data_IF_835574369031
#
_entry.id   IF_835574369031
#
_cell.length_a   1.000
_cell.length_b   1.000
_cell.length_c   1.000
_cell.angle_alpha   90.00
_cell.angle_beta   90.00
_cell.angle_gamma   90.00
#
_symmetry.space_group_name_H-M   'P 1'
#
loop_
_entity.id
_entity.type
_entity.pdbx_description
1 polymer ?
#
# COMPACT_ATOMS: atom_id res chain seq x y z
N UNK A 1 27.27 -9.45 -21.14
CA UNK A 1 26.90 -8.07 -20.71
C UNK A 1 26.21 -7.77 -19.85
N UNK A 2 26.80 -7.97 -18.70
CA UNK A 2 26.23 -7.69 -17.71
C UNK A 2 26.96 -6.81 -16.74
N UNK A 3 25.64 -5.29 -17.44
CA UNK A 3 25.53 -3.83 -15.77
C UNK A 3 24.71 -4.35 -14.88
N UNK A 4 24.43 -5.14 -13.80
CA UNK A 4 23.68 -5.15 -12.97
C UNK A 4 23.84 -3.45 -12.19
N UNK A 5 23.41 -2.48 -12.06
CA UNK A 5 23.78 -1.19 -11.43
C UNK A 5 23.88 -1.76 -9.90
N UNK A 6 24.49 -1.65 -9.28
CA UNK A 6 24.68 -2.53 -7.52
C UNK A 6 24.10 -0.88 -6.91
N UNK A 7 22.16 -1.00 -6.73
CA UNK A 7 22.20 0.20 -6.17
C UNK A 7 21.94 0.02 -4.22
N UNK A 8 22.68 1.08 -4.63
CA UNK A 8 23.46 1.45 -2.72
C UNK A 8 21.64 1.78 -1.99
N UNK A 9 22.00 1.38 -1.01
CA UNK A 9 21.06 1.20 0.47
C UNK A 9 21.23 1.87 1.12
N UNK A 10 20.73 3.10 1.83
CA UNK A 10 21.02 3.73 3.12
C UNK A 10 20.16 3.75 4.03
N UNK A 11 20.31 4.04 4.92
CA UNK A 11 19.48 4.39 6.34
C UNK A 11 19.68 5.27 6.68
N UNK A 12 18.60 6.98 7.05
CA UNK A 12 18.76 7.94 7.03
C UNK A 12 17.96 7.81 8.53
N UNK A 13 18.51 7.85 9.94
CA UNK A 13 17.74 8.11 11.08
C UNK A 13 17.74 9.59 11.36
N UNK A 14 16.14 10.12 11.75
CA UNK A 14 16.08 11.58 12.09
C UNK A 14 16.48 11.45 13.62
N UNK A 15 17.36 12.43 13.64
CA UNK A 15 18.01 12.86 14.64
C UNK A 15 17.46 14.65 14.63
N UNK A 16 16.86 15.29 16.20
CA UNK A 16 16.20 15.84 16.82
C UNK A 16 17.14 17.41 16.50
N UNK A 17 16.39 17.81 15.42
CA UNK A 17 17.22 19.47 14.35
C UNK A 17 16.33 20.05 13.28
N UNK A 18 16.86 21.31 13.08
CA UNK A 18 16.51 21.54 11.77
C UNK A 18 16.41 21.09 10.40
N UNK A 19 14.95 20.63 10.67
CA UNK A 19 14.50 19.76 9.07
C UNK A 19 13.75 20.78 7.85
N UNK A 20 14.35 20.60 6.48
CA UNK A 20 13.26 21.28 5.29
C UNK A 20 11.85 20.73 5.76
N UNK A 21 11.18 21.51 5.63
CA UNK A 21 9.23 21.54 5.47
C UNK A 21 9.17 20.42 5.26
N UNK A 22 9.50 19.56 4.14
CA UNK A 22 9.21 18.11 3.43
C UNK A 22 9.77 16.91 4.52
N UNK A 23 10.85 16.85 5.48
CA UNK A 23 11.74 16.56 6.05
C UNK A 23 11.09 16.35 7.47
N UNK A 24 10.40 17.57 7.62
CA UNK A 24 9.53 17.92 9.17
C UNK A 24 8.41 16.70 9.10
N UNK A 25 7.72 17.10 8.46
CA UNK A 25 6.07 16.06 7.77
C UNK A 25 7.04 14.24 8.05
N UNK A 26 7.67 14.14 7.56
CA UNK A 26 8.04 12.87 7.26
C UNK A 26 8.16 12.35 9.00
N UNK A 27 8.84 13.21 9.66
CA UNK A 27 9.48 13.15 11.32
C UNK A 27 8.40 12.47 11.82
N UNK A 28 6.96 13.05 11.91
CA UNK A 28 6.14 13.19 12.98
C UNK A 28 5.61 11.92 13.00
N UNK A 29 5.35 11.08 11.85
CA UNK A 29 4.94 9.25 11.67
C UNK A 29 6.37 8.62 11.73
N UNK A 30 7.40 8.93 11.11
CA UNK A 30 8.66 7.68 11.23
C UNK A 30 9.84 8.14 11.42
N UNK A 31 10.36 7.20 12.43
CA UNK A 31 12.08 7.43 13.26
C UNK A 31 12.96 7.30 12.13
N UNK A 32 12.68 6.75 11.05
CA UNK A 32 13.62 7.06 10.20
C UNK A 32 13.38 6.34 8.73
N UNK A 33 14.44 6.55 7.16
CA UNK A 33 13.89 6.35 6.58
C UNK A 33 14.95 5.38 5.91
N UNK A 34 14.92 4.53 4.61
CA UNK A 34 15.37 3.47 3.82
C UNK A 34 15.86 4.44 2.68
N UNK A 35 16.71 4.56 2.01
CA UNK A 35 17.01 5.08 0.94
C UNK A 35 17.40 4.23 -0.29
N UNK A 36 17.04 4.31 -1.52
CA UNK A 36 17.54 3.62 -2.49
C UNK A 36 17.90 4.59 -3.85
N UNK A 37 19.54 4.56 -4.27
CA UNK A 37 20.39 5.15 -4.85
C UNK A 37 19.19 4.93 -6.29
N UNK A 38 18.71 5.73 -7.19
CA UNK A 38 18.47 5.46 -8.71
C UNK A 38 18.97 6.55 -9.15
N UNK A 39 19.24 5.96 -10.88
CA UNK A 39 20.11 7.07 -11.78
C UNK A 39 20.14 6.54 -12.80
N UNK A 40 20.23 6.70 -14.17
CA UNK A 40 20.84 6.20 -15.35
C UNK A 40 21.72 7.05 -15.86
N UNK A 41 22.22 7.87 -15.09
CA UNK A 41 23.30 9.14 -15.94
C UNK A 41 23.96 9.32 -14.86
N UNK A 42 25.38 9.30 -15.06
CA UNK A 42 26.35 9.64 -14.13
C UNK A 42 26.09 11.18 -13.65
N UNK A 43 25.11 12.33 -14.11
CA UNK A 43 25.49 12.94 -13.28
C UNK A 43 24.10 13.30 -12.25
N UNK A 44 23.35 12.63 -12.31
CA UNK A 44 22.21 13.30 -11.23
C UNK A 44 21.71 11.50 -10.50
N UNK A 45 22.29 11.62 -9.28
CA UNK A 45 21.62 10.63 -8.45
C UNK A 45 20.59 11.50 -7.30
N UNK A 46 19.78 10.83 -7.58
CA UNK A 46 18.55 11.05 -6.38
C UNK A 46 18.06 9.56 -5.98
N UNK A 47 17.66 10.31 -4.44
CA UNK A 47 17.53 8.87 -3.63
C UNK A 47 15.76 8.88 -3.66
N UNK A 48 15.58 7.57 -3.79
CA UNK A 48 13.70 7.04 -3.99
C UNK A 48 14.08 6.60 -2.11
N UNK A 49 13.17 7.02 -1.67
CA UNK A 49 12.98 6.56 0.42
C UNK A 49 11.56 5.98 0.42
N UNK A 50 11.78 5.55 1.55
CA UNK A 50 10.16 4.90 2.10
C UNK A 50 11.16 4.66 3.46
N UNK A 51 9.60 4.82 4.05
CA UNK A 51 10.41 5.23 5.84
C UNK A 51 10.46 3.62 6.34
N UNK A 52 11.33 3.41 7.32
CA UNK A 52 11.85 2.12 7.32
C UNK A 52 11.08 1.54 7.79
N UNK A 53 9.98 1.28 8.93
CA UNK A 53 8.51 0.12 9.13
C UNK A 53 8.03 -0.54 7.71
N UNK A 54 8.28 0.82 6.35
CA UNK A 54 7.70 0.69 4.81
C UNK A 54 8.25 -0.46 4.16
N UNK A 55 7.41 -1.62 3.50
CA UNK A 55 8.11 -2.21 2.33
C UNK A 55 8.60 -1.28 1.45
N UNK A 56 9.37 -1.53 0.43
CA UNK A 56 9.59 -0.75 -0.80
C UNK A 56 8.99 -2.01 -1.83
N UNK A 57 8.27 -1.01 -3.17
CA UNK A 57 8.38 -1.91 -4.43
C UNK A 57 8.31 -0.94 -5.43
N UNK A 58 8.74 -1.36 -6.43
CA UNK A 58 9.02 -0.38 -7.72
C UNK A 58 8.97 1.76 -7.13
N UNK A 59 7.83 2.26 -7.25
CA UNK A 59 7.88 3.29 -6.78
C UNK A 59 7.05 3.88 -6.00
N UNK A 60 6.87 2.78 -5.50
CA UNK A 60 5.67 3.20 -3.77
C UNK A 60 6.06 2.41 -2.58
N UNK A 61 6.08 2.91 -1.44
CA UNK A 61 5.66 2.59 -0.07
C UNK A 61 4.86 1.57 0.55
N UNK A 62 4.55 0.95 1.08
CA UNK A 62 3.62 -0.15 1.92
C UNK A 62 3.85 -0.37 3.07
N UNK A 63 2.67 -0.10 3.86
CA UNK A 63 2.45 -0.54 5.38
C UNK A 63 1.63 -1.16 5.69
N UNK A 64 1.86 -2.19 6.54
CA UNK A 64 0.98 -3.41 7.00
C UNK A 64 0.75 -2.99 8.06
N UNK A 65 -0.36 -2.73 8.53
CA UNK A 65 -0.99 -2.86 9.84
C UNK A 65 -1.70 -3.77 10.66
N UNK A 66 -1.14 -4.06 11.61
CA UNK A 66 -1.68 -5.07 12.31
C UNK A 66 -2.88 -5.04 13.44
N UNK A 67 -3.14 -3.46 13.79
CA UNK A 67 -4.68 -3.18 13.78
C UNK A 67 -5.98 -3.61 13.40
N UNK A 68 -7.02 -4.00 14.00
CA UNK A 68 -7.94 -4.16 13.55
C UNK A 68 -8.89 -3.13 13.22
N UNK A 69 -9.31 -2.56 12.90
CA UNK A 69 -10.53 -1.50 12.23
C UNK A 69 -11.48 -1.68 11.33
N UNK A 70 -12.60 -0.64 11.34
CA UNK A 70 -13.57 -0.30 9.99
C UNK A 70 -12.82 -0.15 8.65
N UNK A 71 -13.31 -0.42 7.62
CA UNK A 71 -12.58 0.04 6.30
C UNK A 71 -12.43 1.52 6.91
N UNK A 72 -13.08 2.17 7.34
CA UNK A 72 -13.45 3.76 7.29
C UNK A 72 -12.28 4.13 8.42
N UNK A 73 -11.88 3.93 9.59
CA UNK A 73 -11.20 3.64 10.20
C UNK A 73 -9.32 3.81 10.01
N UNK A 74 -9.35 2.48 9.01
CA UNK A 74 -8.15 2.34 8.31
C UNK A 74 -8.10 3.08 7.67
N UNK A 75 -8.67 3.53 6.81
CA UNK A 75 -8.59 4.63 5.15
C UNK A 75 -8.13 5.63 6.23
N UNK A 76 -8.55 6.55 7.08
CA UNK A 76 -8.11 7.61 8.23
C UNK A 76 -6.49 7.60 8.66
N UNK A 77 -6.80 6.42 9.08
CA UNK A 77 -5.29 5.67 9.39
C UNK A 77 -3.74 5.79 8.23
N UNK A 78 -4.45 5.46 6.92
CA UNK A 78 -3.60 6.00 6.00
C UNK A 78 -3.41 7.27 5.90
N UNK A 79 -5.15 7.69 6.10
CA UNK A 79 -4.83 8.99 5.59
C UNK A 79 -3.71 9.85 6.50
N UNK A 80 -3.75 9.84 7.92
CA UNK A 80 -3.18 10.50 8.94
C UNK A 80 -1.54 10.13 8.60
N UNK A 81 -1.31 9.12 7.89
CA UNK A 81 0.72 8.90 7.09
C UNK A 81 0.80 9.13 6.24
N UNK A 82 -0.53 10.51 5.68
CA UNK A 82 0.19 11.04 4.43
C UNK A 82 -0.08 9.89 3.00
N UNK A 83 -0.64 8.69 3.25
CA UNK A 83 -1.09 7.55 2.73
C UNK A 83 -2.82 7.51 2.16
N UNK A 84 -2.34 6.34 1.52
CA UNK A 84 -4.17 5.96 1.31
C UNK A 84 -4.34 4.29 1.35
N UNK A 85 -5.19 3.89 1.52
CA UNK A 85 -5.28 2.22 1.61
C UNK A 85 -5.15 2.23 -0.05
N UNK A 86 -4.77 0.81 0.42
CA UNK A 86 -4.22 -0.30 -1.06
C UNK A 86 -4.73 -0.21 -2.32
N UNK A 87 -4.34 0.61 -3.26
CA UNK A 87 -4.79 0.57 -4.67
C UNK A 87 -3.84 0.07 -5.61
N UNK A 88 -4.22 -1.48 -6.18
CA UNK A 88 -3.29 -2.51 -6.79
C UNK A 88 -4.08 -2.56 -7.97
N UNK A 89 -3.59 -2.96 -9.83
CA UNK A 89 -4.00 -2.95 -10.46
C UNK A 89 -2.61 -3.31 -11.54
N UNK A 90 -1.78 -4.02 -11.04
CA UNK A 90 -1.05 -5.07 -11.65
C UNK A 90 -0.47 -6.11 -10.67
N UNK A 91 0.01 -7.43 -11.56
CA UNK A 91 0.06 -8.77 -10.87
C UNK A 91 1.07 -8.60 -10.17
N UNK A 92 2.42 -7.72 -10.60
CA UNK A 92 3.36 -8.02 -10.12
C UNK A 92 3.45 -7.16 -8.81
N UNK A 93 2.82 -6.10 -8.91
CA UNK A 93 2.36 -5.28 -7.28
C UNK A 93 1.64 -6.01 -6.11
N UNK A 94 0.69 -7.32 -6.66
CA UNK A 94 -0.40 -7.83 -5.76
C UNK A 94 0.65 -8.96 -5.25
N UNK A 95 1.70 -9.48 -6.29
CA UNK A 95 2.66 -10.85 -5.73
C UNK A 95 3.31 -10.40 -4.84
N UNK A 96 3.68 -9.17 -4.94
CA UNK A 96 4.95 -8.51 -4.05
C UNK A 96 4.00 -8.14 -2.34
N UNK A 97 3.24 -7.47 -2.57
CA UNK A 97 1.88 -7.57 -1.67
C UNK A 97 2.04 -8.44 -1.14
N UNK A 98 1.25 -9.59 -0.98
CA UNK A 98 1.14 -11.19 -0.88
C UNK A 98 1.84 -12.05 0.01
N UNK A 99 3.29 -11.91 -0.46
CA UNK A 99 4.74 -12.24 0.15
C UNK A 99 4.78 -11.82 1.56
N UNK A 100 4.25 -10.70 2.19
CA UNK A 100 4.40 -9.83 3.19
C UNK A 100 3.22 -9.70 4.15
N UNK A 101 2.52 -10.56 3.62
CA UNK A 101 1.18 -10.99 4.48
C UNK A 101 0.68 -12.39 5.17
N UNK A 102 0.52 -12.41 6.58
CA UNK A 102 0.22 -13.19 7.31
C UNK A 102 -1.18 -13.70 6.46
N UNK A 103 -0.75 -15.16 5.96
CA UNK A 103 -1.93 -16.47 6.01
C UNK A 103 -3.24 -16.70 6.45
N UNK A 104 -3.30 -15.98 7.33
CA UNK A 104 -4.67 -16.20 8.98
C UNK A 104 -4.94 -14.90 8.70
N UNK A 105 -5.20 -14.16 8.12
CA UNK A 105 -5.87 -13.24 8.00
C UNK A 105 -6.44 -12.07 6.83
N UNK A 106 -7.06 -11.14 6.88
CA UNK A 106 -7.73 -10.17 6.02
C UNK A 106 -6.96 -8.99 6.33
N UNK A 107 -7.13 -8.45 5.20
CA UNK A 107 -6.11 -6.82 4.74
C UNK A 107 -7.56 -5.69 4.23
N UNK A 108 -8.18 -4.93 4.57
CA UNK A 108 -8.75 -4.29 3.84
C UNK A 108 -7.93 -3.28 2.62
N UNK A 109 -8.41 -3.09 1.61
CA UNK A 109 -8.12 -2.13 0.40
C UNK A 109 -8.60 -1.10 -0.01
N UNK A 110 -8.13 -0.31 -0.87
CA UNK A 110 -8.71 1.15 -1.18
C UNK A 110 -9.86 1.06 -1.97
N UNK A 111 -10.59 -0.17 -1.86
CA UNK A 111 -12.03 -0.23 -3.02
C UNK A 111 -13.18 -0.82 -2.14
N UNK A 112 -14.23 0.43 -2.79
CA UNK A 112 -15.76 0.20 -2.51
C UNK A 112 -16.44 0.61 -3.50
N UNK A 113 -17.52 -0.16 -2.93
CA UNK A 113 -18.78 0.48 -3.54
C UNK A 113 -19.88 1.11 -2.15
N UNK A 114 -19.82 2.71 -3.03
CA UNK A 114 -20.72 3.44 -1.64
C UNK A 114 -21.73 3.02 -2.20
N UNK A 115 -22.77 3.13 -3.30
CA UNK A 115 -23.66 3.04 -3.32
C UNK A 115 -24.28 1.76 -3.86
N UNK A 116 -23.62 0.71 -3.55
CA UNK A 116 -24.11 -0.59 -3.74
C UNK A 116 -24.64 -1.10 -4.84
N UNK A 117 -24.23 -0.24 -6.39
CA UNK A 117 -24.39 -0.25 -7.31
C UNK A 117 -23.71 -1.30 -7.95
N UNK A 118 -22.85 -1.83 -7.91
CA UNK A 118 -21.51 -1.90 -8.58
C UNK A 118 -20.59 -1.05 -9.47
N UNK A 119 -20.73 0.13 -9.07
CA UNK A 119 -20.08 1.16 -9.32
C UNK A 119 -18.41 1.29 -8.21
N UNK A 120 -17.50 0.12 -8.15
CA UNK A 120 -16.03 0.21 -7.87
C UNK A 120 -15.34 1.31 -7.76
N UNK A 121 -14.92 2.10 -6.97
CA UNK A 121 -14.21 3.40 -6.60
C UNK A 121 -12.76 2.82 -6.32
N UNK A 122 -12.01 3.08 -6.54
CA UNK A 122 -10.41 3.23 -5.54
C UNK A 122 -10.44 4.46 -5.41
N UNK A 123 -9.86 4.55 -4.08
CA UNK A 123 -9.88 5.59 -2.76
C UNK A 123 -8.89 6.63 -3.45
N UNK A 124 -7.68 6.47 -4.28
CA UNK A 124 -6.98 7.42 -5.18
C UNK A 124 -7.36 7.78 -6.74
N UNK A 125 -8.73 7.56 -6.81
CA UNK A 125 -9.47 8.19 -7.90
C UNK A 125 -8.99 7.33 -9.25
N UNK A 126 -8.28 6.70 -9.04
CA UNK A 126 -7.58 5.26 -9.85
C UNK A 126 -8.92 5.16 -10.91
N UNK A 127 -8.97 5.13 -11.97
CA UNK A 127 -10.29 4.36 -13.12
C UNK A 127 -10.54 2.91 -12.40
N UNK A 128 -11.28 2.35 -12.44
CA UNK A 128 -11.44 1.49 -11.81
C UNK A 128 -11.67 0.25 -12.90
N UNK A 129 -10.87 -1.12 -13.07
CA UNK A 129 -10.74 -2.28 -14.55
C UNK A 129 -11.04 -3.34 -13.80
N UNK A 130 -12.43 -3.65 -14.19
CA UNK A 130 -13.01 -5.18 -13.86
C UNK A 130 -11.90 -6.13 -14.45
N UNK A 131 -10.96 -6.15 -15.50
CA UNK A 131 -10.12 -7.25 -15.92
C UNK A 131 -8.93 -7.05 -15.47
N UNK A 132 -8.56 -6.01 -14.38
CA UNK A 132 -7.63 -6.13 -13.81
C UNK A 132 -7.52 -5.74 -12.26
N UNK A 133 -8.54 -6.53 -11.48
CA UNK A 133 -8.73 -6.97 -10.31
C UNK A 133 -8.86 -8.32 -9.89
N UNK A 134 -8.23 -8.65 -8.81
CA UNK A 134 -8.19 -10.28 -8.62
C UNK A 134 -8.78 -10.87 -7.46
N UNK A 135 -10.47 -10.95 -8.00
CA UNK A 135 -11.63 -11.25 -7.08
C UNK A 135 -11.24 -12.80 -7.03
N UNK A 136 -11.87 -13.12 -5.90
CA UNK A 136 -12.07 -14.55 -5.92
C UNK A 136 -12.82 -15.07 -6.64
N UNK A 137 -13.39 -16.39 -6.75
CA UNK A 137 -13.97 -16.82 -7.68
C UNK A 137 -15.39 -17.08 -7.06
N UNK A 138 -16.68 -16.28 -8.02
CA UNK A 138 -17.77 -15.72 -7.46
C UNK A 138 -17.94 -14.57 -6.43
N UNK A 139 -16.86 -13.72 -6.65
CA UNK A 139 -16.74 -12.66 -5.67
C UNK A 139 -16.84 -11.09 -6.57
N UNK A 140 -17.09 -10.24 -6.45
CA UNK A 140 -18.33 -9.95 -5.60
C UNK A 140 -19.24 -10.38 -5.72
N UNK A 141 -20.19 -10.39 -4.41
CA UNK A 141 -21.34 -11.65 -4.40
C UNK A 141 -22.44 -10.71 -3.64
N UNK A 142 -22.26 -9.78 -2.89
CA UNK A 142 -23.92 -9.02 -2.20
C UNK A 142 -23.32 -7.47 -2.89
N UNK A 143 -24.33 -7.01 -3.27
CA UNK A 143 -24.89 -5.16 -3.03
C UNK A 143 -24.93 -4.27 -1.45
N UNK A 144 -24.84 -5.39 -0.35
CA UNK A 144 -24.38 -5.14 1.29
C UNK A 144 -23.07 -5.25 1.76
N UNK A 145 -22.19 -5.15 0.70
CA UNK A 145 -21.12 -6.03 1.24
C UNK A 145 -19.92 -4.60 0.31
N UNK A 146 -19.92 -3.54 1.07
CA UNK A 146 -19.69 -2.22 0.22
C UNK A 146 -18.45 -2.03 0.20
N UNK A 147 -17.21 -3.23 1.11
CA UNK A 147 -15.96 -2.54 1.38
C UNK A 147 -15.41 -3.88 0.67
N UNK A 148 -13.70 -3.78 0.65
CA UNK A 148 -13.44 -4.97 -0.19
C UNK A 148 -12.04 -5.29 1.00
N UNK A 149 -11.72 -6.37 0.95
CA UNK A 149 -10.03 -6.88 1.62
C UNK A 149 -9.95 -7.99 0.65
N UNK A 150 -8.27 -8.04 1.00
CA UNK A 150 -7.49 -8.98 0.30
C UNK A 150 -7.55 -9.63 1.19
N UNK A 151 -7.59 -11.34 1.24
CA UNK A 151 -7.61 -12.33 1.98
C UNK A 151 -7.49 -13.88 1.80
N UNK A 152 -6.97 -14.84 2.41
CA UNK A 152 -6.56 -16.51 1.52
C UNK A 152 -7.14 -17.39 2.20
N UNK A 153 -8.57 -17.03 2.06
CA UNK A 153 -9.44 -18.44 2.63
C UNK A 153 -8.67 -19.93 2.35
N UNK A 154 -8.96 -20.25 3.48
CA UNK A 154 -8.36 -22.02 3.60
C UNK A 154 -6.56 -21.93 3.39
N UNK A 155 -6.08 -21.25 3.42
CA UNK A 155 -4.64 -21.09 2.54
C UNK A 155 -4.47 -21.41 1.42
N UNK A 156 -5.33 -21.32 0.28
CA UNK A 156 -5.61 -21.93 -1.04
C UNK A 156 -5.04 -20.97 -1.85
N UNK A 157 -5.12 -20.04 -2.15
CA UNK A 157 -4.79 -18.28 -2.85
C UNK A 157 -5.37 -17.14 -2.36
N UNK A 158 -4.50 -16.61 -2.29
CA UNK A 158 -5.01 -14.75 -2.27
C UNK A 158 -5.60 -14.35 -3.46
N UNK A 159 -6.83 -13.46 -2.99
CA UNK A 159 -8.13 -12.89 -3.97
C UNK A 159 -8.66 -11.97 -2.90
N UNK A 160 -9.71 -10.98 -3.69
CA UNK A 160 -10.46 -9.63 -3.46
C UNK A 160 -11.58 -10.31 -2.87
N UNK A 161 -12.26 -9.84 -1.84
CA UNK A 161 -13.73 -10.42 -1.63
C UNK A 161 -14.25 -8.93 -0.46
N UNK A 162 -15.65 -8.68 -1.13
CA UNK A 162 -16.36 -8.09 -0.56
C UNK A 162 -16.91 -8.44 0.76
N UNK A 163 -17.24 -7.22 1.53
CA UNK A 163 -17.34 -7.50 3.21
C UNK A 163 -18.15 -6.36 3.28
N UNK A 164 -19.20 -6.44 4.15
CA UNK A 164 -19.50 -5.21 5.09
C UNK A 164 -18.12 -4.36 5.88
N UNK A 165 -18.84 -3.03 5.75
CA UNK A 165 -17.64 -2.04 5.92
C UNK A 165 -17.15 -2.03 7.12
N UNK A 166 -18.05 -2.17 7.88
CA UNK A 166 -18.37 -2.52 9.55
C UNK A 166 -17.40 -3.58 10.24
N UNK A 167 -16.86 -4.61 9.45
CA UNK A 167 -16.13 -5.33 9.94
C UNK A 167 -14.99 -4.87 10.75
N UNK A 168 -13.93 -5.51 11.71
CA UNK A 168 -12.62 -4.88 11.93
C UNK A 168 -11.51 -5.96 11.21
N UNK A 169 -10.89 -5.60 10.81
CA UNK A 169 -10.14 -6.17 9.41
C UNK A 169 -8.43 -4.85 9.84
N UNK A 170 -7.21 -5.82 9.69
CA UNK A 170 -6.38 -5.52 8.86
C UNK A 170 -6.28 -4.24 7.87
N UNK A 171 -5.39 -3.97 7.29
CA UNK A 171 -4.84 -2.82 7.06
C UNK A 171 -3.81 -2.93 5.70
N UNK A 172 -3.44 -2.01 4.42
CA UNK A 172 -2.23 -1.66 4.13
C UNK A 172 -2.92 -0.66 3.35
N UNK A 173 -1.93 0.10 3.18
CA UNK A 173 -1.31 1.47 3.19
C UNK A 173 -0.36 1.79 2.05
N UNK A 174 -0.58 2.45 1.37
CA UNK A 174 0.33 2.76 -0.13
C UNK A 174 0.87 4.23 -0.07
N UNK A 175 1.75 4.59 -0.24
CA UNK A 175 2.26 5.89 -0.83
C UNK A 175 3.62 6.14 -2.28
N UNK A 176 3.87 7.22 -2.43
CA UNK A 176 4.81 7.33 -3.16
C UNK A 176 6.38 7.24 -2.72
N UNK A 177 6.58 6.75 -3.25
CA UNK A 177 8.21 6.58 -2.84
C UNK A 177 8.77 8.57 -2.54
N UNK A 178 9.38 8.55 -1.87
CA UNK A 178 9.91 10.51 -1.35
C UNK A 178 11.46 10.02 -1.88
N UNK A 179 10.94 11.26 -2.89
CA UNK A 179 12.70 11.72 -4.00
C UNK A 179 13.61 12.71 -3.04
N UNK A 180 14.43 12.65 -2.96
CA UNK A 180 15.56 13.73 -2.06
C UNK A 180 17.01 13.51 -3.00
#
# INVERSE_FOLDING_TARGET
MDTNPSFLTVNFHFIHGKTDERLSELRTYNSGLTCFSEGTSMTEKYWSCCPQSWKSFSLNCYFISNDTKTWTESKNSCSAMNSHLLVTNTKEEQDFIIQNLDKSSAYYVGLSDPEGNGDWQWVDQTPYNASATFWHPGEPNYQWERCVMLNNPSRRSWGLNDVTCETPQRSICKMMKIHL
#
